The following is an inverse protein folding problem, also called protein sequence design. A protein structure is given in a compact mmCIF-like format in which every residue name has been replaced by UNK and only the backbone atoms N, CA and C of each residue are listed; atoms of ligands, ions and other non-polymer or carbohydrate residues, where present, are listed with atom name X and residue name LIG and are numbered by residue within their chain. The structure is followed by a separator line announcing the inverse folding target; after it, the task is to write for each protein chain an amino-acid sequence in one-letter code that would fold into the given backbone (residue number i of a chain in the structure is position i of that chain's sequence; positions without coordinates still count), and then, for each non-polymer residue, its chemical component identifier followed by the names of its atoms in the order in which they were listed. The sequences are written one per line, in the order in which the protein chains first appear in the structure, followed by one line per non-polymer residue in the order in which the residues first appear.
data_IF_739376933275
#
_entry.id   IF_739376933275
#
_cell.length_a   1.000
_cell.length_b   1.000
_cell.length_c   1.000
_cell.angle_alpha   90.00
_cell.angle_beta   90.00
_cell.angle_gamma   90.00
#
_symmetry.space_group_name_H-M   'P 1'
#
loop_
_entity.id
_entity.type
_entity.pdbx_description
1 polymer ?
#
# COMPACT_ATOMS: atom_id res chain seq x y z
N UNK A 1 -11.36 -5.61 10.36
CA UNK A 1 -11.25 -6.21 11.24
C UNK A 1 -9.82 -7.24 10.65
N UNK A 2 -9.79 -7.83 9.95
CA UNK A 2 -8.71 -8.73 9.52
C UNK A 2 -7.51 -8.22 9.58
N UNK A 3 -7.62 -6.91 9.13
CA UNK A 3 -6.22 -6.14 9.39
C UNK A 3 -5.33 -5.75 10.69
N UNK A 4 -7.03 -6.13 11.50
CA UNK A 4 -6.65 -5.46 12.84
C UNK A 4 -5.87 -7.26 13.36
N UNK A 5 -6.06 -7.83 13.34
CA UNK A 5 -5.64 -9.03 13.64
C UNK A 5 -4.26 -9.64 13.10
N UNK A 6 -4.16 -8.84 11.83
CA UNK A 6 -2.52 -9.09 10.95
C UNK A 6 -1.68 -8.11 11.85
N UNK A 7 -2.34 -7.19 12.29
CA UNK A 7 -1.68 -5.61 13.21
C UNK A 7 -0.97 -6.67 14.20
N UNK A 8 -1.43 -7.70 14.80
CA UNK A 8 -1.52 -8.07 16.03
C UNK A 8 -0.60 -9.40 16.12
N UNK A 9 -0.14 -9.38 15.07
CA UNK A 9 1.01 -11.21 14.63
C UNK A 9 2.37 -10.16 14.48
N UNK A 10 2.37 -9.07 14.47
CA UNK A 10 3.92 -8.23 14.32
C UNK A 10 4.36 -7.28 15.84
N UNK A 11 5.90 -7.20 15.54
CA UNK A 11 6.21 -6.82 16.75
C UNK A 11 5.92 -5.47 16.88
N UNK A 12 5.39 -4.66 15.63
CA UNK A 12 5.19 -3.16 15.35
C UNK A 12 4.15 -3.14 14.04
N UNK A 13 3.39 -1.68 14.43
CA UNK A 13 1.76 -1.62 13.76
C UNK A 13 2.67 -1.01 12.37
N UNK A 14 1.87 -1.96 10.96
CA UNK A 14 1.45 -0.83 9.87
C UNK A 14 0.57 -0.59 9.52
N UNK A 15 -0.38 0.33 9.31
CA UNK A 15 -1.16 1.74 9.35
C UNK A 15 -1.05 1.35 7.80
N UNK A 16 -2.35 1.18 6.81
CA UNK A 16 -2.07 1.45 5.14
C UNK A 16 -3.76 2.06 4.90
N UNK A 17 -3.08 3.11 4.12
CA UNK A 17 -4.48 3.71 3.68
C UNK A 17 -4.15 4.07 1.80
N UNK A 18 -5.17 4.34 1.20
CA UNK A 18 -4.97 4.57 0.04
C UNK A 18 -5.89 5.49 -0.70
N UNK A 19 -5.41 6.00 -1.56
CA UNK A 19 -6.16 7.45 -2.36
C UNK A 19 -5.82 6.80 -3.93
N UNK A 20 -7.64 6.42 -4.68
CA UNK A 20 -7.00 5.94 -6.22
C UNK A 20 -8.92 6.67 -6.00
N UNK A 21 -8.98 7.80 -7.18
CA UNK A 21 -10.08 8.34 -7.25
C UNK A 21 -10.16 8.91 -9.19
N UNK A 22 -11.52 9.62 -9.53
CA UNK A 22 -11.35 9.33 -10.66
C UNK A 22 -11.35 8.08 -11.49
N UNK A 23 -12.23 7.39 -11.52
CA UNK A 23 -13.00 6.76 -10.79
C UNK A 23 -12.86 6.02 -9.37
N UNK A 24 -13.07 6.55 -8.14
CA UNK A 24 -12.93 5.82 -6.57
C UNK A 24 -12.83 4.49 -7.10
N UNK A 25 -11.51 3.66 -6.19
CA UNK A 25 -11.64 2.41 -6.16
C UNK A 25 -11.61 1.92 -5.00
N UNK A 26 -11.54 0.51 -4.93
CA UNK A 26 -11.69 -0.25 -3.31
C UNK A 26 -11.01 -1.65 -3.36
N UNK A 27 -10.21 -1.48 -1.85
CA UNK A 27 -9.16 -2.47 -1.94
C UNK A 27 -9.95 -3.84 -2.18
N UNK A 28 -9.39 -5.08 -2.75
CA UNK A 28 -9.94 -6.35 -3.27
C UNK A 28 -8.93 -7.10 -2.05
N UNK A 29 -7.49 -7.05 -2.16
CA UNK A 29 -6.50 -7.67 -1.52
C UNK A 29 -5.67 -6.32 -0.98
N UNK A 30 -5.46 -5.87 0.03
CA UNK A 30 -4.44 -4.73 0.44
C UNK A 30 -3.44 -5.35 1.34
N UNK A 31 -2.74 -5.51 1.16
CA UNK A 31 -1.14 -6.33 1.45
C UNK A 31 -0.33 -5.60 2.82
N UNK A 32 -0.57 -5.55 3.74
CA UNK A 32 0.37 -5.01 4.85
C UNK A 32 1.64 -5.65 5.10
N UNK A 33 2.29 -4.87 4.95
CA UNK A 33 3.71 -5.26 5.17
C UNK A 33 4.20 -5.57 6.41
N UNK A 34 5.20 -6.54 6.93
CA UNK A 34 5.46 -6.87 7.82
C UNK A 34 6.71 -6.03 8.44
N UNK A 35 6.31 -5.74 9.61
CA UNK A 35 7.20 -4.82 10.41
C UNK A 35 8.71 -5.26 10.90
N UNK A 36 9.54 -5.36 9.76
CA UNK A 36 11.10 -5.78 10.01
C UNK A 36 11.91 -4.42 10.09
N UNK A 37 11.44 -3.05 10.56
CA UNK A 37 12.63 -2.37 10.52
C UNK A 37 12.31 -1.51 11.58
N UNK A 38 14.07 -0.87 11.67
CA UNK A 38 13.81 -0.24 13.21
C UNK A 38 13.32 1.21 12.88
N UNK A 39 12.76 2.23 13.45
CA UNK A 39 12.60 3.33 13.03
C UNK A 39 10.82 3.05 12.81
N UNK A 40 10.26 4.09 12.85
CA UNK A 40 8.78 4.31 12.74
C UNK A 40 8.78 5.37 11.20
N UNK A 41 7.47 5.59 10.76
CA UNK A 41 7.32 6.86 9.92
C UNK A 41 6.52 6.51 8.66
N UNK A 42 6.32 7.27 8.00
CA UNK A 42 5.25 7.35 6.73
C UNK A 42 5.93 6.85 5.27
N UNK A 43 5.55 6.54 4.87
CA UNK A 43 6.12 5.98 3.54
C UNK A 43 4.90 6.14 2.57
N UNK A 44 4.67 7.24 1.46
CA UNK A 44 3.95 7.67 -0.20
C UNK A 44 4.29 6.37 -0.48
N UNK A 45 3.64 5.01 -1.33
CA UNK A 45 3.64 4.80 -2.68
C UNK A 45 3.20 5.38 -3.57
N UNK A 46 3.50 5.87 -4.58
CA UNK A 46 2.97 6.19 -5.98
C UNK A 46 2.75 4.94 -6.74
N UNK A 47 1.26 4.45 -6.97
CA UNK A 47 0.99 3.34 -7.99
C UNK A 47 0.11 3.77 -8.88
N UNK A 48 0.33 2.58 -10.07
CA UNK A 48 -0.35 2.46 -11.68
C UNK A 48 -1.09 1.13 -11.11
N UNK A 49 -2.64 1.57 -11.48
CA UNK A 49 -3.63 0.43 -11.46
C UNK A 49 -3.90 0.31 -12.75
N UNK A 50 -3.99 -0.95 -13.24
CA UNK A 50 -4.97 -1.42 -14.22
C UNK A 50 -6.34 -1.34 -14.19
N UNK A 51 -7.22 -1.43 -15.04
CA UNK A 51 -8.27 -1.71 -15.01
C UNK A 51 -9.37 -3.22 -14.23
N UNK A 52 -7.97 -3.96 -14.24
CA UNK A 52 -8.35 -5.54 -13.70
C UNK A 52 -7.76 -5.14 -11.94
N UNK A 53 -7.30 -4.09 -11.36
CA UNK A 53 -7.18 -3.69 -10.13
C UNK A 53 -5.84 -4.42 -9.71
N UNK A 54 -4.85 -4.68 -10.58
CA UNK A 54 -3.32 -4.86 -10.36
C UNK A 54 -2.66 -3.89 -10.57
N UNK A 55 -1.86 -3.44 -9.61
CA UNK A 55 -0.75 -2.48 -9.44
C UNK A 55 0.26 -2.89 -10.44
N UNK A 56 0.46 -1.95 -11.58
CA UNK A 56 1.30 -2.19 -12.94
C UNK A 56 2.65 -1.26 -12.67
N UNK A 57 2.78 -0.75 -11.38
CA UNK A 57 3.97 0.06 -11.50
C UNK A 57 3.79 1.09 -9.99
N UNK A 58 4.73 0.89 -9.23
CA UNK A 58 5.15 1.42 -8.31
C UNK A 58 6.46 2.34 -7.66
N UNK A 59 6.29 3.45 -7.19
CA UNK A 59 7.64 4.17 -6.64
C UNK A 59 7.40 4.56 -5.29
N UNK A 60 8.22 4.93 -4.57
CA UNK A 60 7.96 5.75 -3.22
C UNK A 60 8.37 7.38 -3.87
N UNK A 61 7.13 7.78 -3.55
CA UNK A 61 7.01 9.31 -3.53
C UNK A 61 7.93 9.89 -2.42
N UNK A 62 7.76 9.45 -1.25
CA UNK A 62 8.24 10.37 -0.07
C UNK A 62 8.21 9.20 1.00
N UNK A 63 9.30 9.89 1.86
CA UNK A 63 9.00 9.65 3.20
C UNK A 63 10.07 7.82 3.38
N UNK A 64 9.99 7.90 5.25
CA UNK A 64 11.39 6.42 5.25
C UNK A 64 12.44 6.46 5.29
N UNK A 65 13.22 5.07 5.69
CA UNK A 65 13.94 4.75 5.27
C UNK A 65 14.29 3.76 4.53
N UNK A 66 15.41 3.40 4.17
CA UNK A 66 15.46 1.91 2.98
C UNK A 66 14.80 0.63 3.08
N UNK A 67 14.96 0.62 4.74
CA UNK A 67 14.00 -0.59 5.00
C UNK A 67 12.65 -0.83 4.40
N UNK A 68 12.06 0.64 5.08
CA UNK A 68 10.36 0.84 5.48
C UNK A 68 9.95 1.14 3.71
N UNK A 69 11.12 1.91 2.85
CA UNK A 69 10.65 1.71 1.31
C UNK A 69 10.77 0.64 0.99
N UNK A 70 11.71 -0.38 1.09
CA UNK A 70 11.61 -1.48 0.43
C UNK A 70 10.28 -2.60 0.72
N UNK A 71 9.77 -2.32 2.09
CA UNK A 71 8.71 -3.19 2.67
C UNK A 71 7.78 -3.00 1.87
N UNK A 72 7.12 -0.84 1.74
CA UNK A 72 6.41 -0.67 1.24
C UNK A 72 5.94 -0.80 -0.52
N UNK A 73 6.67 -1.08 -0.97
CA UNK A 73 7.22 -0.83 -2.64
C UNK A 73 6.87 -2.85 -2.72
N UNK A 74 7.41 -3.60 -1.68
CA UNK A 74 7.04 -4.96 -2.03
C UNK A 74 5.17 -5.19 -1.69
N UNK A 75 5.17 -4.54 -0.93
CA UNK A 75 3.71 -4.73 -0.30
C UNK A 75 2.68 -3.84 -1.47
N UNK A 76 3.14 -2.95 -2.02
CA UNK A 76 2.25 -2.13 -2.82
C UNK A 76 2.03 -2.89 -3.80
N UNK A 77 3.27 -3.67 -4.96
CA UNK A 77 3.16 -4.58 -5.74
C UNK A 77 2.18 -5.83 -5.99
N UNK A 78 2.12 -6.11 -4.84
CA UNK A 78 1.32 -7.59 -4.49
C UNK A 78 -0.14 -7.23 -4.20
N UNK A 79 -0.42 -5.85 -4.14
CA UNK A 79 -1.88 -5.12 -3.79
C UNK A 79 -2.93 -5.42 -4.57
N UNK A 80 -3.69 -5.56 -4.54
CA UNK A 80 -5.22 -5.82 -5.41
C UNK A 80 -6.11 -4.22 -5.18
N UNK A 81 -6.47 -4.09 -6.20
CA UNK A 81 -8.32 -3.33 -6.07
C UNK A 81 -9.27 -3.86 -6.93
N UNK A 82 -10.70 -3.51 -7.06
CA UNK A 82 -11.33 -3.66 -7.58
C UNK A 82 -11.43 -3.76 -9.05
N UNK A 83 -12.11 -4.54 -9.94
CA UNK A 83 -12.15 -4.79 -11.14
C UNK A 83 -13.26 -3.40 -11.88
N UNK A 84 -12.89 -2.44 -12.37
CA UNK A 84 -13.38 -1.55 -13.11
C UNK A 84 -13.07 -1.10 -14.44
N UNK A 85 -13.51 -1.83 -15.37
CA UNK A 85 -13.65 -1.48 -16.89
C UNK A 85 -13.93 -0.14 -17.35
N UNK A 86 -14.78 0.56 -16.34
CA UNK A 86 -14.53 2.23 -17.00
C UNK A 86 -13.67 3.21 -16.86
N UNK A 87 -12.65 2.17 -16.05
CA UNK A 87 -11.45 2.88 -15.32
C UNK A 87 -10.10 3.41 -16.60
N UNK A 88 -9.54 4.45 -16.16
CA UNK A 88 -8.29 3.79 -17.42
C UNK A 88 -7.64 2.91 -17.25
N UNK A 89 -6.85 3.11 -18.27
CA UNK A 89 -5.84 2.04 -18.28
C UNK A 89 -5.35 2.01 -17.34
N UNK A 90 -4.59 2.71 -17.10
CA UNK A 90 -3.66 3.50 -16.17
C UNK A 90 -4.02 4.29 -15.41
N UNK A 91 -5.03 4.00 -14.20
CA UNK A 91 -5.07 4.97 -12.94
C UNK A 91 -3.84 5.35 -12.28
N UNK A 92 -3.46 6.50 -11.71
CA UNK A 92 -2.51 6.59 -10.68
C UNK A 92 -3.38 7.06 -9.41
N UNK A 93 -2.23 6.81 -8.25
CA UNK A 93 -2.34 6.77 -7.01
C UNK A 93 -1.93 6.37 -6.00
N UNK A 94 -2.07 7.15 -4.66
CA UNK A 94 -0.84 6.72 -3.52
C UNK A 94 -1.33 5.36 -3.04
N UNK A 95 -0.56 4.87 -1.96
CA UNK A 95 -0.51 3.90 -1.13
C UNK A 95 0.09 4.66 -0.23
N UNK A 96 -0.18 4.71 1.45
CA UNK A 96 0.44 5.20 2.35
C UNK A 96 0.88 4.21 3.75
N UNK A 97 1.91 4.20 3.64
CA UNK A 97 2.00 3.10 4.86
C UNK A 97 2.90 3.25 5.99
N UNK A 98 1.87 3.61 7.33
CA UNK A 98 2.58 4.25 8.60
C UNK A 98 2.98 2.81 9.43
N UNK A 99 4.38 3.53 10.03
CA UNK A 99 5.40 2.04 10.56
C UNK A 99 5.52 2.81 11.63
N UNK A 100 4.28 2.09 12.91
CA UNK A 100 4.43 2.52 14.40
C UNK A 100 5.49 1.44 14.96
N UNK A 101 6.53 2.07 15.73
CA UNK A 101 7.44 1.32 16.38
C UNK A 101 6.42 0.85 17.77
N UNK A 102 6.63 -0.29 18.22
CA UNK A 102 6.26 -0.44 19.61
C UNK A 102 7.48 -0.08 20.66
#
# INVERSE_FOLDING_TARGET
KDEERQDRKVKGRVTVSFSLTDPVRTSRSLNIPAYRCEGGGDVVVEITVNRAGEVVNARVQSGGDECMRESALRAARVSRFNIDQSAPARQQGTITYIFIPQ
#
